data_IF_341260533376
#
_entry.id   IF_341260533376
#
_cell.length_a   1.000
_cell.length_b   1.000
_cell.length_c   1.000
_cell.angle_alpha   90.00
_cell.angle_beta   90.00
_cell.angle_gamma   90.00
#
_symmetry.space_group_name_H-M   'P 1'
#
loop_
_entity.id
_entity.type
_entity.pdbx_description
1 polymer ?
#
# COMPACT_ATOMS: atom_id res chain seq x y z
N UNK A 1 -7.68 7.79 9.91
CA UNK A 1 -8.03 6.14 9.91
C UNK A 1 -6.60 6.56 9.69
N UNK A 2 -5.67 5.92 11.05
CA UNK A 2 -4.45 6.15 11.12
C UNK A 2 -3.68 5.16 12.41
N UNK A 3 -4.33 3.83 12.04
CA UNK A 3 -3.22 3.06 12.96
C UNK A 3 -2.36 2.51 11.84
N UNK A 4 -1.60 3.16 11.97
CA UNK A 4 0.16 3.23 11.18
C UNK A 4 0.02 1.89 10.41
N UNK A 5 0.00 2.19 9.36
CA UNK A 5 0.59 0.56 8.15
C UNK A 5 1.77 0.71 8.26
N UNK A 6 2.76 0.49 9.48
CA UNK A 6 4.42 0.60 9.35
C UNK A 6 4.56 -0.73 8.79
N UNK A 7 4.21 -1.32 8.66
CA UNK A 7 4.62 -2.94 7.60
C UNK A 7 4.67 -2.47 6.48
N UNK A 8 3.90 -1.76 5.72
CA UNK A 8 3.91 -0.96 4.57
C UNK A 8 5.77 -0.07 4.18
N UNK A 9 5.84 0.13 5.60
CA UNK A 9 7.20 0.93 5.36
C UNK A 9 8.68 -0.25 4.97
N UNK A 10 8.23 -1.38 5.60
CA UNK A 10 9.36 -2.15 4.61
C UNK A 10 8.69 -2.80 3.14
N UNK A 11 8.60 -2.39 2.75
CA UNK A 11 7.86 -2.99 1.30
C UNK A 11 8.93 -2.23 0.31
N UNK A 12 9.31 -3.18 -0.59
CA UNK A 12 10.51 -2.78 -1.16
C UNK A 12 10.89 -1.87 -2.29
N UNK A 13 9.54 -1.60 -2.76
CA UNK A 13 8.72 -0.59 -3.65
C UNK A 13 8.06 0.88 -2.53
N UNK A 14 8.44 1.14 -1.27
CA UNK A 14 7.79 2.34 -0.54
C UNK A 14 7.72 3.73 -0.62
N UNK A 15 9.19 4.17 -1.28
CA UNK A 15 9.45 5.65 -1.60
C UNK A 15 8.58 6.08 -2.85
N UNK A 16 7.95 4.98 -3.76
CA UNK A 16 7.00 4.86 -4.87
C UNK A 16 5.81 5.04 -4.70
N UNK A 17 5.36 4.29 -3.30
CA UNK A 17 4.22 4.39 -2.62
C UNK A 17 4.15 5.61 -1.65
N UNK A 18 5.07 6.17 -1.29
CA UNK A 18 4.93 7.50 -0.67
C UNK A 18 5.12 8.62 -1.75
N UNK A 19 5.47 8.34 -3.00
CA UNK A 19 5.33 9.61 -3.76
C UNK A 19 4.17 9.58 -4.44
N UNK A 20 3.28 8.49 -4.32
CA UNK A 20 1.80 8.39 -5.05
C UNK A 20 1.03 9.00 -3.94
N UNK A 21 1.38 8.65 -2.46
CA UNK A 21 0.64 9.18 -1.47
C UNK A 21 0.50 10.90 -0.97
N UNK A 22 1.64 11.52 -1.47
CA UNK A 22 2.12 12.61 -1.45
C UNK A 22 1.15 13.72 -2.32
N UNK A 23 1.20 12.92 -4.05
CA UNK A 23 0.49 12.95 -4.95
C UNK A 23 -1.68 12.96 -4.58
N UNK A 24 -1.52 11.85 -4.06
CA UNK A 24 -3.21 11.96 -3.38
C UNK A 24 -3.51 12.90 -2.81
N UNK A 25 -2.32 12.83 -1.79
CA UNK A 25 -2.89 14.55 -0.70
C UNK A 25 -2.43 15.64 -1.40
N UNK A 26 -2.18 15.85 -2.23
CA UNK A 26 -1.85 17.54 -2.87
C UNK A 26 -3.54 17.72 -3.56
N UNK A 27 -3.72 16.44 -4.84
CA UNK A 27 -5.06 16.41 -4.88
C UNK A 27 -5.96 16.74 -4.08
N UNK A 28 -6.32 15.75 -2.75
CA UNK A 28 -7.31 16.04 -1.95
C UNK A 28 -6.97 17.57 -1.27
N UNK A 29 -6.00 18.28 -1.39
CA UNK A 29 -5.75 19.49 -0.81
C UNK A 29 -6.88 20.65 -2.14
N UNK A 30 -6.19 20.36 -3.01
CA UNK A 30 -7.17 20.64 -4.53
C UNK A 30 -8.82 20.26 -4.59
N UNK A 31 -8.94 19.49 -4.16
CA UNK A 31 -10.12 18.80 -4.20
C UNK A 31 -11.47 19.49 -3.12
N UNK A 32 -11.01 19.53 -1.83
CA UNK A 32 -11.35 20.57 -0.39
C UNK A 32 -11.58 22.31 -1.28
N UNK A 33 -10.31 22.77 -1.51
CA UNK A 33 -10.56 24.21 -1.79
C UNK A 33 -11.74 24.06 -3.51
N UNK A 34 -11.46 23.43 -4.66
CA UNK A 34 -12.41 23.71 -5.56
C UNK A 34 -13.50 23.34 -4.62
N UNK A 35 -14.25 22.45 -3.73
CA UNK A 35 -15.01 22.70 -2.76
C UNK A 35 -15.72 23.42 -2.23
N UNK A 36 -14.59 24.08 -1.47
CA UNK A 36 -15.05 25.46 -1.28
C UNK A 36 -15.75 26.72 -1.75
N UNK A 37 -14.44 26.72 -2.81
CA UNK A 37 -15.10 27.51 -3.77
C UNK A 37 -16.41 27.49 -4.52
N UNK A 38 -16.64 25.98 -4.51
CA UNK A 38 -18.00 25.86 -5.07
C UNK A 38 -19.35 25.78 -4.14
N UNK A 39 -19.33 25.72 -2.97
CA UNK A 39 -20.11 26.42 -1.64
C UNK A 39 -19.57 28.23 -1.46
N UNK A 40 -18.89 28.62 -2.01
CA UNK A 40 -19.25 30.07 -2.15
C UNK A 40 -20.29 30.61 -3.72
N UNK A 41 -19.17 29.88 -4.06
CA UNK A 41 -20.71 30.14 -5.51
C UNK A 41 -21.94 30.25 -5.30
N UNK A 42 -22.46 29.26 -4.66
CA UNK A 42 -23.76 28.70 -4.24
C UNK A 42 -24.35 29.87 -3.48
N UNK A 43 -23.62 30.03 -2.50
CA UNK A 43 -24.14 31.24 -1.55
C UNK A 43 -24.46 32.81 -2.09
N UNK A 44 -23.57 32.78 -3.26
CA UNK A 44 -23.65 34.39 -3.92
C UNK A 44 -25.13 34.01 -5.22
N UNK A 45 -24.95 32.57 -5.58
CA UNK A 45 -26.47 32.75 -6.60
C UNK A 45 -27.87 32.56 -5.51
N UNK A 46 -27.39 32.08 -4.51
CA UNK A 46 -28.72 32.59 -3.45
C UNK A 46 -28.99 33.94 -2.88
N UNK A 47 -27.53 34.86 -2.87
CA UNK A 47 -27.63 35.86 -2.44
C UNK A 47 -28.35 36.68 -3.63
N UNK A 48 -27.82 36.41 -5.16
CA UNK A 48 -28.63 36.87 -6.05
C UNK A 48 -30.27 36.58 -6.21
N UNK A 49 -30.47 35.76 -6.23
CA UNK A 49 -31.88 34.62 -6.37
C UNK A 49 -33.11 35.82 -5.16
N UNK A 50 -32.45 36.06 -4.04
CA UNK A 50 -32.68 37.12 -3.26
C UNK A 50 -32.99 38.08 -3.24
N UNK A 51 -32.17 38.86 -4.22
CA UNK A 51 -32.27 40.09 -4.36
C UNK A 51 -32.98 40.10 -5.44
N UNK A 52 -32.79 39.38 -6.51
CA UNK A 52 -33.81 39.18 -7.30
C UNK A 52 -35.63 39.32 -7.20
N UNK A 53 -35.66 38.76 -6.52
CA UNK A 53 -37.06 38.47 -5.71
C UNK A 53 -37.56 40.05 -5.52
N UNK A 54 -36.50 40.36 -4.55
CA UNK A 54 -36.87 42.29 -4.22
C UNK A 54 -36.95 43.13 -4.83
N UNK A 55 -36.07 42.69 -6.28
CA UNK A 55 -36.21 43.94 -7.34
C UNK A 55 -37.27 43.97 -8.14
N UNK A 56 -37.75 42.24 -8.28
CA UNK A 56 -38.96 42.31 -9.17
C UNK A 56 -40.39 42.53 -8.44
N UNK A 57 -40.42 43.45 -7.46
CA UNK A 57 -41.44 44.63 -6.63
C UNK A 57 -40.85 45.43 -7.09
N UNK A 58 -39.54 46.06 -7.46
CA UNK A 58 -39.96 47.36 -7.84
C UNK A 58 -39.07 47.91 -9.04
N UNK A 59 -40.29 48.03 -10.19
CA UNK A 59 -39.90 48.57 -11.09
C UNK A 59 -38.70 48.70 -12.30
N UNK A 60 -36.79 47.81 -11.75
CA UNK A 60 -36.27 48.88 -12.29
C UNK A 60 -35.60 47.50 -13.44
N UNK A 61 -35.61 48.02 -14.63
CA UNK A 61 -35.39 46.79 -15.70
C UNK A 61 -34.20 46.40 -16.09
N UNK A 62 -33.25 47.81 -15.91
CA UNK A 62 -31.98 47.86 -16.02
C UNK A 62 -31.03 46.88 -15.03
N UNK A 63 -31.35 47.14 -13.74
CA UNK A 63 -30.79 46.78 -12.58
C UNK A 63 -30.99 45.23 -12.84
N UNK A 64 -32.76 44.52 -13.06
CA UNK A 64 -32.55 43.05 -13.27
C UNK A 64 -32.04 42.18 -14.38
N UNK A 65 -31.63 42.89 -15.70
CA UNK A 65 -31.20 42.40 -16.84
C UNK A 65 -29.62 41.92 -16.08
N UNK A 66 -29.03 43.09 -15.65
CA UNK A 66 -27.58 42.97 -14.95
C UNK A 66 -27.85 41.66 -14.08
N UNK A 67 -28.53 41.45 -13.24
CA UNK A 67 -28.55 40.32 -12.01
C UNK A 67 -28.84 39.24 -12.96
N UNK A 68 -29.79 38.93 -13.88
CA UNK A 68 -29.38 37.93 -14.77
C UNK A 68 -28.66 37.55 -15.24
N UNK A 69 -27.80 38.38 -16.05
CA UNK A 69 -26.15 37.99 -16.56
C UNK A 69 -25.20 37.59 -15.15
N UNK A 70 -24.98 38.32 -14.18
CA UNK A 70 -24.71 37.45 -12.99
C UNK A 70 -24.87 36.50 -12.67
N UNK A 71 -26.34 35.80 -12.73
CA UNK A 71 -26.66 34.58 -12.07
C UNK A 71 -26.01 33.45 -13.49
N UNK A 72 -26.41 33.80 -14.74
CA UNK A 72 -26.26 33.02 -15.53
C UNK A 72 -24.25 32.45 -15.50
N UNK A 73 -23.88 33.73 -15.62
CA UNK A 73 -21.97 33.23 -15.16
C UNK A 73 -22.14 32.43 -14.03
N UNK A 74 -22.75 32.68 -12.92
CA UNK A 74 -22.41 31.82 -12.22
C UNK A 74 -22.35 30.57 -12.14
N UNK A 75 -23.65 30.38 -12.62
CA UNK A 75 -24.18 29.15 -12.95
C UNK A 75 -23.58 28.58 -13.90
N UNK A 76 -22.77 29.10 -15.01
CA UNK A 76 -22.10 28.65 -15.89
C UNK A 76 -20.45 28.35 -14.87
N UNK A 77 -19.74 28.91 -13.92
CA UNK A 77 -19.09 29.12 -13.10
C UNK A 77 -18.88 27.37 -12.19
N UNK A 78 -20.54 27.36 -11.81
CA UNK A 78 -20.60 26.12 -10.49
C UNK A 78 -20.73 24.96 -12.14
N UNK A 79 -21.11 24.77 -12.86
CA UNK A 79 -20.87 23.62 -13.46
C UNK A 79 -19.66 23.42 -13.97
N UNK A 80 -18.85 24.12 -14.22
CA UNK A 80 -17.29 24.26 -14.24
C UNK A 80 -16.92 23.97 -13.51
N UNK A 81 -17.11 24.23 -12.15
CA UNK A 81 -16.65 23.54 -10.62
C UNK A 81 -17.33 21.57 -10.33
N UNK A 82 -18.13 21.84 -10.57
CA UNK A 82 -18.92 20.36 -10.92
C UNK A 82 -17.65 19.53 -11.78
N UNK A 83 -17.40 20.00 -12.67
CA UNK A 83 -16.40 19.01 -13.72
C UNK A 83 -15.04 18.81 -13.22
N UNK A 84 -14.48 20.02 -12.84
CA UNK A 84 -13.58 19.97 -12.23
C UNK A 84 -13.14 18.90 -10.91
N UNK A 85 -14.09 19.12 -9.95
CA UNK A 85 -14.11 17.97 -8.54
C UNK A 85 -14.74 16.71 -8.78
N UNK A 86 -15.33 16.52 -10.19
CA UNK A 86 -15.22 15.11 -10.31
C UNK A 86 -13.95 14.60 -11.39
N UNK A 87 -13.56 15.55 -11.75
CA UNK A 87 -11.87 15.00 -12.56
C UNK A 87 -11.01 14.87 -11.18
N UNK A 88 -10.96 15.97 -10.16
CA UNK A 88 -10.41 15.46 -9.27
C UNK A 88 -10.34 14.28 -8.62
N UNK A 89 -11.92 13.93 -8.21
CA UNK A 89 -12.14 12.58 -7.28
C UNK A 89 -11.88 11.33 -8.42
N UNK A 90 -11.63 11.58 -9.59
CA UNK A 90 -11.44 10.52 -10.41
C UNK A 90 -10.06 10.28 -10.44
N UNK A 91 -9.07 11.31 -10.66
CA UNK A 91 -7.96 11.32 -10.40
C UNK A 91 -7.45 11.12 -9.23
N UNK A 92 -7.90 10.89 -8.27
CA UNK A 92 -7.67 10.64 -6.20
C UNK A 92 -7.87 9.04 -6.87
N UNK A 93 -8.99 8.50 -7.35
CA UNK A 93 -9.41 7.34 -7.45
C UNK A 93 -8.54 6.79 -8.20
N UNK A 94 -7.41 6.85 -9.27
CA UNK A 94 -7.54 5.96 -10.24
C UNK A 94 -5.49 6.04 -9.23
N UNK A 95 -4.92 7.18 -8.87
CA UNK A 95 -3.77 7.31 -7.79
C UNK A 95 -4.04 6.08 -6.61
N UNK A 96 -4.78 6.15 -6.14
CA UNK A 96 -5.28 4.94 -4.69
C UNK A 96 -5.15 3.50 -5.54
N UNK A 97 -5.76 3.42 -6.72
CA UNK A 97 -5.37 2.31 -7.40
C UNK A 97 -4.02 2.10 -7.63
N UNK A 98 -3.48 2.90 -8.00
CA UNK A 98 -2.10 2.29 -8.45
C UNK A 98 -1.42 2.20 -6.75
N UNK A 99 -1.64 2.64 -5.58
CA UNK A 99 -0.95 2.38 -4.48
C UNK A 99 -1.35 1.02 -4.26
N UNK A 100 -2.55 0.73 -4.50
CA UNK A 100 -2.81 -0.85 -4.18
C UNK A 100 -2.03 -1.75 -4.89
N UNK A 101 -1.76 -1.68 -6.18
CA UNK A 101 -1.01 -2.26 -7.38
C UNK A 101 0.57 -2.56 -6.57
N UNK A 102 0.82 -0.98 -6.23
CA UNK A 102 2.44 -0.95 -5.36
C UNK A 102 2.42 -2.13 -4.58
N UNK A 103 1.18 -1.49 -3.13
CA UNK A 103 1.37 -3.02 -2.29
C UNK A 103 1.25 -4.02 -2.40
N UNK A 104 0.22 -4.61 -3.61
CA UNK A 104 0.55 -6.00 -3.87
C UNK A 104 1.40 -6.16 -4.42
N UNK A 105 2.07 -5.62 -5.37
CA UNK A 105 3.42 -6.15 -5.67
C UNK A 105 4.38 -5.94 -5.08
N UNK A 106 4.83 -5.01 -4.15
CA UNK A 106 5.55 -5.26 -3.25
C UNK A 106 5.57 -6.55 -2.14
N UNK A 107 4.27 -7.06 -1.60
CA UNK A 107 4.04 -7.95 -0.85
C UNK A 107 3.99 -9.11 -1.54
N UNK A 108 4.09 -9.55 -2.87
CA UNK A 108 4.47 -10.26 -3.98
C UNK A 108 5.93 -10.53 -3.80
N UNK A 109 6.78 -9.45 -3.79
CA UNK A 109 7.79 -9.59 -3.74
C UNK A 109 8.68 -10.28 -3.03
N UNK A 110 8.38 -9.74 -1.25
CA UNK A 110 8.81 -10.32 -0.28
C UNK A 110 8.57 -11.88 0.16
N UNK A 111 7.22 -12.01 -0.13
CA UNK A 111 6.27 -13.59 -0.94
C UNK A 111 7.18 -14.51 -1.17
N UNK A 112 7.50 -14.19 -2.40
CA UNK A 112 8.38 -15.32 -3.10
C UNK A 112 10.28 -15.10 -2.71
N UNK A 113 10.52 -13.95 -2.01
CA UNK A 113 11.75 -14.03 -1.63
C UNK A 113 11.75 -15.18 -0.36
N UNK A 114 10.86 -14.75 0.81
CA UNK A 114 10.45 -15.60 1.91
C UNK A 114 10.53 -16.99 1.86
N UNK A 115 9.55 -17.40 0.46
CA UNK A 115 9.41 -18.78 -0.08
C UNK A 115 10.62 -19.18 -0.51
N UNK A 116 11.20 -19.33 -1.59
CA UNK A 116 12.55 -19.07 -1.96
C UNK A 116 13.75 -19.23 -0.74
N UNK A 117 13.78 -19.04 0.03
CA UNK A 117 14.77 -18.92 1.68
C UNK A 117 14.05 -19.97 2.10
N UNK A 118 13.35 -20.27 2.55
CA UNK A 118 12.46 -21.21 3.21
C UNK A 118 12.81 -22.69 1.93
N UNK A 119 12.48 -22.56 1.28
CA UNK A 119 12.63 -24.27 0.02
C UNK A 119 14.64 -24.17 -0.08
N UNK A 120 15.42 -23.19 0.26
CA UNK A 120 16.58 -23.17 0.56
C UNK A 120 16.73 -23.68 1.76
N UNK A 121 16.38 -23.62 3.11
CA UNK A 121 16.65 -23.71 4.02
C UNK A 121 16.27 -25.03 4.10
N UNK A 122 15.15 -25.97 3.53
CA UNK A 122 14.67 -27.27 3.32
C UNK A 122 15.91 -28.12 2.91
N UNK A 123 16.39 -27.86 1.65
CA UNK A 123 17.29 -28.30 0.79
C UNK A 123 18.82 -28.61 1.55
N UNK A 124 18.52 -27.56 2.45
CA UNK A 124 20.07 -27.59 3.40
C UNK A 124 19.58 -28.66 4.98
N UNK A 125 18.79 -28.71 5.20
CA UNK A 125 18.00 -29.24 6.09
C UNK A 125 18.43 -30.73 5.79
N UNK A 126 17.98 -30.97 4.39
CA UNK A 126 17.76 -32.25 3.91
C UNK A 126 19.39 -32.84 3.62
N UNK A 127 20.09 -32.26 2.93
CA UNK A 127 21.63 -32.30 2.89
C UNK A 127 22.17 -32.66 3.78
N UNK A 128 22.16 -31.72 4.92
CA UNK A 128 22.88 -31.84 6.14
C UNK A 128 22.21 -33.11 6.72
N UNK A 129 21.25 -33.42 6.65
CA UNK A 129 20.70 -35.29 7.81
C UNK A 129 21.18 -36.18 7.07
N UNK A 130 21.35 -35.94 5.86
CA UNK A 130 22.44 -36.88 4.90
C UNK A 130 23.77 -37.28 5.28
N UNK A 131 24.65 -36.33 5.29
CA UNK A 131 25.59 -35.77 6.15
C UNK A 131 25.39 -36.37 7.31
N UNK A 132 24.80 -36.10 8.04
CA UNK A 132 24.70 -37.19 9.64
C UNK A 132 24.36 -38.36 9.33
N UNK A 133 23.97 -38.86 8.39
CA UNK A 133 23.47 -40.37 8.57
C UNK A 133 25.26 -41.01 8.14
N UNK A 134 25.87 -40.46 7.19
CA UNK A 134 26.95 -40.92 6.70
C UNK A 134 28.14 -40.93 7.39
N UNK A 135 27.98 -39.37 8.42
CA UNK A 135 28.83 -39.72 9.73
C UNK A 135 28.67 -40.67 10.40
N UNK A 136 27.35 -40.70 10.95
CA UNK A 136 27.20 -42.01 11.87
C UNK A 136 27.38 -43.32 11.26
N UNK A 137 26.83 -43.82 10.17
CA UNK A 137 27.55 -44.78 9.30
C UNK A 137 29.02 -44.82 9.34
N UNK A 138 29.96 -44.01 9.49
CA UNK A 138 31.45 -44.19 9.11
C UNK A 138 31.91 -43.99 10.51
N UNK A 139 31.63 -43.30 11.40
CA UNK A 139 31.30 -43.31 12.63
C UNK A 139 31.51 -45.10 13.45
N UNK A 140 30.47 -45.61 13.21
CA UNK A 140 29.99 -46.73 13.55
C UNK A 140 31.26 -47.87 13.14
N UNK A 141 31.71 -47.79 11.73
CA UNK A 141 32.26 -48.65 11.28
C UNK A 141 33.97 -48.27 10.78
N UNK A 142 34.36 -47.14 11.86
CA UNK A 142 35.83 -46.49 11.63
C UNK A 142 36.71 -47.09 12.91
N UNK A 143 38.00 -46.92 12.53
CA UNK A 143 39.20 -47.53 13.19
C UNK A 143 39.52 -46.50 14.17
N UNK A 144 39.88 -47.06 15.45
CA UNK A 144 40.41 -46.01 16.43
C UNK A 144 40.71 -44.65 16.25
N UNK A 145 41.55 -44.60 15.29
CA UNK A 145 42.34 -43.17 15.17
C UNK A 145 41.00 -42.19 14.37
N UNK A 146 40.23 -43.20 13.49
CA UNK A 146 39.20 -42.27 12.65
C UNK A 146 37.62 -41.49 13.27
N UNK A 147 37.60 -42.38 14.46
CA UNK A 147 36.62 -42.31 15.30
C UNK A 147 36.44 -40.47 16.20
N UNK A 148 37.07 -40.16 16.38
CA UNK A 148 37.26 -38.48 16.64
C UNK A 148 36.85 -37.43 15.25
N UNK A 149 37.57 -37.79 14.22
CA UNK A 149 37.09 -37.29 13.25
C UNK A 149 35.58 -37.24 12.49
N UNK A 150 35.20 -38.67 12.43
CA UNK A 150 33.56 -39.04 12.47
C UNK A 150 32.68 -38.77 13.51
N UNK A 151 33.43 -38.17 14.39
CA UNK A 151 32.65 -37.85 15.79
C UNK A 151 32.34 -36.32 15.42
N UNK A 152 33.26 -35.76 15.24
CA UNK A 152 33.80 -34.06 15.47
C UNK A 152 32.52 -33.96 13.51
N UNK A 153 32.34 -34.44 12.68
CA UNK A 153 31.95 -34.38 11.88
C UNK A 153 30.58 -33.92 11.96
N UNK A 154 30.02 -35.65 12.58
CA UNK A 154 28.81 -35.60 12.30
C UNK A 154 28.13 -34.26 13.67
N UNK A 155 28.63 -34.02 14.62
CA UNK A 155 28.70 -32.85 15.64
C UNK A 155 28.24 -31.31 14.65
N UNK A 156 29.07 -31.30 13.98
CA UNK A 156 28.72 -30.05 12.91
C UNK A 156 27.72 -30.20 12.06
N UNK A 157 27.60 -31.65 11.57
CA UNK A 157 26.40 -31.77 10.43
C UNK A 157 25.16 -31.46 11.38
N UNK A 158 24.65 -31.68 12.48
CA UNK A 158 23.62 -31.76 13.29
C UNK A 158 23.58 -30.47 13.81
N UNK A 159 24.94 -29.61 13.93
CA UNK A 159 24.71 -28.07 14.44
C UNK A 159 24.24 -27.71 13.12
N UNK A 160 24.38 -28.08 12.01
CA UNK A 160 23.69 -27.17 10.72
C UNK A 160 22.84 -27.77 10.38
N UNK A 161 22.10 -28.68 11.01
CA UNK A 161 20.26 -29.21 10.84
C UNK A 161 19.83 -28.36 11.57
N UNK A 162 20.27 -28.09 12.81
CA UNK A 162 19.28 -27.10 13.60
C UNK A 162 19.27 -25.93 13.52
N UNK A 163 20.31 -24.88 12.88
CA UNK A 163 20.55 -23.64 12.42
C UNK A 163 20.06 -23.81 11.04
N UNK A 164 19.76 -24.49 10.26
CA UNK A 164 18.66 -24.10 9.24
C UNK A 164 17.40 -24.59 9.26
N UNK A 165 16.87 -25.59 10.53
CA UNK A 165 15.52 -25.78 11.11
C UNK A 165 15.27 -24.10 11.71
N UNK A 166 15.81 -23.89 12.06
CA UNK A 166 15.25 -22.56 13.17
C UNK A 166 14.83 -21.45 12.31
N UNK A 167 15.91 -21.67 11.00
CA UNK A 167 15.92 -20.48 9.93
C UNK A 167 14.47 -20.79 8.75
N UNK A 168 14.33 -22.13 8.29
CA UNK A 168 13.20 -22.15 8.31
C UNK A 168 11.85 -21.90 8.70
N UNK A 169 11.73 -21.61 9.94
CA UNK A 169 10.67 -21.91 11.01
C UNK A 169 10.81 -20.07 10.70
N UNK A 170 11.54 -18.97 10.96
CA UNK A 170 11.27 -17.76 10.35
C UNK A 170 11.32 -17.08 9.64
N UNK A 171 11.39 -18.14 8.03
CA UNK A 171 10.76 -17.63 6.90
C UNK A 171 9.37 -18.18 6.67
N UNK A 172 8.83 -19.00 7.63
CA UNK A 172 7.07 -19.78 7.53
C UNK A 172 6.76 -18.75 8.47
N UNK A 173 7.07 -18.15 9.75
CA UNK A 173 6.70 -16.81 10.45
C UNK A 173 5.94 -15.55 9.27
N UNK A 174 7.90 -15.06 8.56
CA UNK A 174 7.26 -14.12 7.49
C UNK A 174 6.41 -14.33 6.49
N UNK A 175 6.44 -15.64 6.18
CA UNK A 175 4.91 -15.95 4.89
C UNK A 175 3.92 -15.48 5.68
N UNK A 176 3.60 -16.20 6.51
CA UNK A 176 2.14 -16.58 7.00
C UNK A 176 2.19 -14.68 7.73
N UNK A 177 3.07 -13.70 8.19
CA UNK A 177 2.69 -12.65 8.54
C UNK A 177 2.59 -11.63 7.24
N UNK A 178 3.32 -12.08 6.03
CA UNK A 178 2.93 -11.73 4.64
C UNK A 178 1.33 -11.41 3.97
N UNK A 179 0.88 -13.29 4.32
CA UNK A 179 -0.60 -13.04 4.12
C UNK A 179 -1.49 -12.77 4.80
N UNK A 180 -1.09 -12.41 6.29
CA UNK A 180 -1.77 -11.83 6.94
C UNK A 180 -1.98 -10.06 6.49
N UNK A 181 -0.81 -9.54 6.40
CA UNK A 181 -0.78 -8.09 5.67
C UNK A 181 -1.67 -7.82 4.64
N UNK A 182 -1.21 -9.11 3.49
CA UNK A 182 -2.22 -8.80 2.43
C UNK A 182 -3.74 -8.96 2.62
N UNK A 183 -4.16 -10.01 3.64
CA UNK A 183 -5.71 -10.20 3.98
C UNK A 183 -6.15 -8.97 4.24
N UNK A 184 -5.51 -8.53 5.11
CA UNK A 184 -5.89 -7.30 5.88
C UNK A 184 -6.26 -5.73 5.25
N UNK A 185 -5.20 -5.85 4.23
CA UNK A 185 -5.04 -4.68 3.11
C UNK A 185 -6.43 -4.75 2.01
N UNK A 186 -6.44 -5.79 1.67
CA UNK A 186 -7.28 -6.29 0.44
C UNK A 186 -8.29 -7.26 0.68
N UNK A 187 -8.78 -7.70 1.79
CA UNK A 187 -9.61 -8.77 2.23
C UNK A 187 -10.76 -8.23 3.40
#
# INVERSE_FOLDING_TARGET
MTRSRRYLNSLPNIEKIKEISREILDYELKLDKATRNKDGIKKDIFELENKKEHLETVESPKKMESTRKKLENLSSDLLAKDKEINEIKKHILDLQLIVDKEITEGLSILYHQAKSSLDEAEKNILKHQKLVDESQKNFINASTQEVEKYRHEWIINVEKVIKHKEKAKIYEEEIENIKRVYKREFG
#
